data_IF_735065037580
#
_entry.id   IF_735065037580
#
_cell.length_a   1.000
_cell.length_b   1.000
_cell.length_c   1.000
_cell.angle_alpha   90.00
_cell.angle_beta   90.00
_cell.angle_gamma   90.00
#
_symmetry.space_group_name_H-M   'P 1'
#
loop_
_entity.id
_entity.type
_entity.pdbx_description
1 polymer ?
#
# COMPACT_ATOMS: atom_id res chain seq x y z
N UNK A 1 37.25 -22.95 -26.31
CA UNK A 1 36.61 -22.06 -25.56
C UNK A 1 35.26 -23.07 -24.76
N UNK A 2 35.33 -23.28 -23.01
CA UNK A 2 34.17 -24.02 -22.49
C UNK A 2 32.81 -23.48 -22.59
N UNK A 3 31.67 -24.32 -23.62
CA UNK A 3 30.23 -23.81 -23.66
C UNK A 3 29.78 -24.55 -22.28
N UNK A 4 29.51 -22.54 -21.56
CA UNK A 4 28.61 -22.95 -20.41
C UNK A 4 27.35 -22.95 -20.52
N UNK A 5 26.83 -22.82 -21.66
CA UNK A 5 25.20 -23.22 -21.95
C UNK A 5 25.46 -24.66 -21.93
N UNK A 6 26.29 -25.61 -22.99
CA UNK A 6 26.26 -27.02 -22.50
C UNK A 6 26.20 -27.26 -21.25
N UNK A 7 27.22 -26.92 -20.86
CA UNK A 7 27.29 -27.57 -19.37
C UNK A 7 26.16 -27.42 -18.28
N UNK A 8 25.93 -26.26 -18.60
CA UNK A 8 24.26 -26.12 -17.76
C UNK A 8 23.38 -26.85 -18.50
N UNK A 9 23.41 -27.40 -19.83
CA UNK A 9 22.31 -27.65 -20.58
C UNK A 9 20.90 -27.33 -20.52
N UNK A 10 21.58 -25.89 -21.00
CA UNK A 10 20.42 -24.57 -21.46
C UNK A 10 20.68 -24.07 -22.51
N UNK A 11 19.93 -23.50 -23.54
CA UNK A 11 20.31 -23.01 -24.61
C UNK A 11 20.62 -21.44 -24.59
N UNK A 12 21.41 -20.92 -25.39
CA UNK A 12 22.06 -19.68 -25.48
C UNK A 12 21.43 -18.56 -25.05
N UNK A 13 19.89 -18.39 -25.91
CA UNK A 13 18.40 -17.71 -25.46
C UNK A 13 18.16 -17.98 -23.82
N UNK A 14 18.94 -18.39 -23.39
CA UNK A 14 17.90 -18.48 -22.21
C UNK A 14 18.14 -17.59 -21.01
N UNK A 15 16.76 -17.06 -20.03
CA UNK A 15 16.96 -16.34 -19.41
C UNK A 15 17.43 -16.35 -17.85
N UNK A 16 17.68 -15.52 -17.34
CA UNK A 16 18.47 -15.78 -16.25
C UNK A 16 17.55 -16.54 -15.01
N UNK A 17 16.17 -16.80 -14.77
CA UNK A 17 15.58 -17.62 -14.20
C UNK A 17 15.91 -19.15 -14.86
N UNK A 18 16.26 -19.20 -15.65
CA UNK A 18 16.68 -20.28 -16.34
C UNK A 18 18.22 -21.18 -16.01
N UNK A 19 18.93 -19.94 -16.12
CA UNK A 19 20.19 -20.14 -15.48
C UNK A 19 20.61 -20.51 -14.08
N UNK A 20 19.34 -19.60 -13.20
CA UNK A 20 19.52 -20.40 -11.51
C UNK A 20 19.00 -21.33 -11.75
N UNK A 21 18.03 -21.96 -12.14
CA UNK A 21 16.76 -23.06 -12.29
C UNK A 21 18.04 -24.09 -12.56
N UNK A 22 18.98 -24.33 -13.66
CA UNK A 22 19.69 -25.15 -14.16
C UNK A 22 20.37 -25.46 -12.80
N UNK A 23 21.36 -24.21 -12.74
CA UNK A 23 22.64 -24.63 -11.71
C UNK A 23 22.16 -25.10 -10.47
N UNK A 24 21.04 -24.66 -9.54
CA UNK A 24 20.35 -25.58 -8.80
C UNK A 24 20.24 -26.48 -8.63
N UNK A 25 20.33 -27.14 -10.09
CA UNK A 25 19.75 -28.40 -10.22
C UNK A 25 20.27 -29.55 -9.88
N UNK A 26 21.61 -28.97 -11.02
CA UNK A 26 22.87 -29.45 -11.11
C UNK A 26 23.65 -29.77 -10.35
N UNK A 27 23.85 -28.15 -9.44
CA UNK A 27 24.81 -28.53 -7.97
C UNK A 27 24.25 -29.59 -7.16
N UNK A 28 22.68 -29.52 -6.95
CA UNK A 28 22.37 -30.79 -5.57
C UNK A 28 22.29 -31.97 -6.54
N UNK A 29 22.29 -32.88 -7.84
CA UNK A 29 23.16 -33.98 -8.33
C UNK A 29 24.58 -34.11 -8.16
N UNK A 30 25.41 -33.16 -8.49
CA UNK A 30 26.88 -33.37 -8.08
C UNK A 30 27.49 -32.57 -7.02
N UNK A 31 26.37 -32.23 -5.93
CA UNK A 31 27.56 -31.74 -5.08
C UNK A 31 27.96 -32.91 -4.09
N UNK A 32 29.53 -32.55 -4.17
CA UNK A 32 30.24 -33.26 -3.09
C UNK A 32 29.82 -34.22 -2.04
N UNK A 33 29.53 -34.22 -1.62
CA UNK A 33 28.78 -34.11 -0.05
C UNK A 33 27.72 -35.17 0.09
N UNK A 34 27.23 -34.86 -1.23
CA UNK A 34 25.86 -36.09 -1.58
C UNK A 34 25.67 -36.93 -2.80
N UNK A 35 26.89 -37.00 -3.73
CA UNK A 35 27.51 -37.64 -4.26
C UNK A 35 28.90 -38.48 -4.34
N UNK A 36 29.41 -39.05 -3.87
CA UNK A 36 30.65 -39.83 -3.51
C UNK A 36 31.57 -40.41 -5.05
N UNK A 37 30.86 -39.95 -6.25
CA UNK A 37 31.49 -40.60 -7.38
C UNK A 37 32.87 -39.49 -7.65
N UNK A 38 33.58 -40.41 -8.03
CA UNK A 38 34.81 -39.65 -8.58
C UNK A 38 35.05 -38.67 -9.64
N UNK A 39 33.40 -38.14 -10.47
CA UNK A 39 33.58 -37.56 -11.69
C UNK A 39 32.62 -36.39 -10.96
N UNK A 40 31.81 -36.57 -9.86
CA UNK A 40 31.13 -35.44 -9.31
C UNK A 40 31.67 -34.62 -8.92
N UNK A 41 32.71 -34.63 -7.86
CA UNK A 41 33.99 -33.46 -7.80
C UNK A 41 34.40 -32.33 -9.37
N UNK A 42 34.85 -33.06 -10.35
CA UNK A 42 35.14 -32.64 -11.16
C UNK A 42 34.00 -31.82 -12.32
N UNK A 43 32.85 -32.56 -12.26
CA UNK A 43 31.67 -31.71 -12.89
C UNK A 43 31.35 -30.62 -12.23
N UNK A 44 31.12 -30.81 -10.63
CA UNK A 44 30.53 -29.53 -10.05
C UNK A 44 31.39 -28.27 -9.77
N UNK A 45 32.64 -28.25 -10.42
CA UNK A 45 33.79 -27.09 -10.57
C UNK A 45 33.41 -26.70 -11.75
N UNK A 46 33.18 -27.68 -12.48
CA UNK A 46 32.59 -27.15 -14.11
C UNK A 46 31.34 -25.80 -14.16
N UNK A 47 30.14 -26.59 -13.56
CA UNK A 47 29.02 -26.68 -13.21
C UNK A 47 28.83 -24.86 -12.70
N UNK A 48 30.19 -24.57 -11.64
CA UNK A 48 30.06 -23.35 -10.76
C UNK A 48 30.99 -22.31 -11.68
N UNK A 49 32.30 -22.79 -12.41
CA UNK A 49 32.53 -21.84 -13.53
C UNK A 49 30.95 -21.41 -14.18
N UNK A 50 30.83 -22.16 -14.79
CA UNK A 50 29.59 -21.89 -15.59
C UNK A 50 28.56 -20.80 -15.23
N UNK A 51 28.38 -21.04 -14.12
CA UNK A 51 27.22 -19.97 -13.32
C UNK A 51 27.81 -19.06 -12.75
N UNK A 52 29.39 -18.76 -12.18
CA UNK A 52 29.69 -17.49 -12.35
C UNK A 52 30.08 -16.70 -12.99
N UNK A 53 30.12 -17.42 -14.74
CA UNK A 53 30.01 -16.68 -15.88
C UNK A 53 28.78 -15.98 -16.52
N UNK A 54 27.17 -16.98 -16.58
CA UNK A 54 26.51 -16.78 -17.11
C UNK A 54 25.58 -16.09 -16.08
N UNK A 55 25.69 -16.16 -14.33
CA UNK A 55 25.10 -16.03 -13.58
C UNK A 55 24.80 -14.53 -13.42
N UNK A 56 26.29 -13.91 -13.67
CA UNK A 56 26.32 -12.45 -13.94
C UNK A 56 25.52 -11.83 -14.86
N UNK A 57 25.20 -10.61 -15.59
CA UNK A 57 24.65 -10.10 -16.45
C UNK A 57 25.49 -9.39 -17.21
N UNK A 58 26.66 -9.04 -16.60
CA UNK A 58 27.69 -8.37 -17.31
C UNK A 58 28.79 -9.38 -17.85
N UNK A 59 29.21 -10.40 -17.07
CA UNK A 59 29.97 -11.51 -17.73
C UNK A 59 29.60 -12.69 -18.62
N UNK A 60 28.08 -12.35 -18.51
CA UNK A 60 27.23 -13.14 -19.70
C UNK A 60 27.36 -12.36 -21.11
N UNK A 61 27.80 -10.98 -21.07
CA UNK A 61 27.29 -10.32 -22.38
C UNK A 61 29.20 -9.93 -22.75
N UNK A 62 29.77 -9.88 -21.82
CA UNK A 62 31.56 -10.07 -22.63
C UNK A 62 31.87 -11.82 -23.11
N UNK A 63 31.11 -13.04 -22.77
CA UNK A 63 31.03 -14.47 -22.58
C UNK A 63 30.35 -14.88 -23.80
N UNK A 64 29.08 -14.09 -24.48
CA UNK A 64 28.18 -13.92 -25.24
C UNK A 64 29.01 -13.73 -26.62
N UNK A 65 29.68 -12.45 -26.41
CA UNK A 65 30.40 -11.50 -27.38
C UNK A 65 31.56 -12.10 -27.98
N UNK A 66 32.47 -13.18 -26.92
CA UNK A 66 33.29 -13.98 -27.11
C UNK A 66 33.29 -15.29 -28.13
N UNK A 67 31.59 -16.04 -27.73
CA UNK A 67 31.39 -16.81 -28.09
C UNK A 67 30.56 -16.66 -29.80
N UNK A 68 30.39 -15.65 -29.93
CA UNK A 68 29.93 -14.96 -31.46
C UNK A 68 30.37 -15.36 -31.99
N UNK A 69 32.30 -15.73 -32.74
CA UNK A 69 32.73 -15.90 -33.14
C UNK A 69 33.16 -17.27 -33.72
N UNK A 70 32.06 -18.26 -33.01
CA UNK A 70 31.72 -19.75 -33.72
C UNK A 70 30.56 -19.86 -33.22
N UNK A 71 29.73 -20.26 -34.57
CA UNK A 71 28.60 -20.39 -35.11
C UNK A 71 27.94 -21.95 -33.94
N UNK A 72 26.95 -21.44 -33.09
CA UNK A 72 26.17 -22.39 -32.23
C UNK A 72 25.12 -23.56 -33.10
N UNK A 73 25.32 -24.48 -33.93
CA UNK A 73 24.21 -25.45 -33.92
C UNK A 73 23.62 -25.58 -32.84
N UNK A 74 22.34 -25.54 -32.19
CA UNK A 74 21.48 -25.95 -31.31
C UNK A 74 19.90 -26.00 -31.98
N UNK A 75 19.80 -27.62 -32.45
CA UNK A 75 18.20 -27.93 -32.30
C UNK A 75 17.25 -27.26 -31.10
N UNK A 76 16.42 -26.62 -31.42
CA UNK A 76 15.09 -26.25 -30.62
C UNK A 76 14.71 -27.83 -29.92
N UNK A 77 14.91 -28.95 -28.98
CA UNK A 77 14.33 -29.43 -28.30
C UNK A 77 13.24 -28.91 -27.78
N UNK A 78 12.04 -29.43 -28.00
CA UNK A 78 11.09 -29.07 -27.29
C UNK A 78 10.97 -29.05 -25.36
N UNK A 79 11.02 -28.79 -24.67
CA UNK A 79 11.00 -28.49 -23.27
C UNK A 79 9.97 -29.35 -22.87
N UNK A 80 10.70 -31.16 -22.42
CA UNK A 80 9.59 -31.97 -21.85
C UNK A 80 9.03 -31.48 -20.62
N UNK A 81 7.49 -31.72 -20.32
CA UNK A 81 6.80 -31.57 -18.93
C UNK A 81 7.56 -32.08 -18.38
N UNK A 82 8.08 -32.25 -17.04
CA UNK A 82 8.65 -32.74 -16.32
C UNK A 82 7.34 -32.86 -15.44
N UNK A 83 7.46 -33.84 -14.84
CA UNK A 83 6.08 -34.37 -13.92
C UNK A 83 6.09 -33.85 -12.62
N UNK A 84 5.36 -33.32 -11.68
CA UNK A 84 5.52 -32.63 -10.81
C UNK A 84 6.16 -33.14 -9.74
N UNK A 85 6.84 -32.68 -8.45
CA UNK A 85 7.52 -33.83 -7.45
C UNK A 85 6.81 -35.00 -6.27
N UNK A 86 5.48 -34.50 -6.41
CA UNK A 86 4.79 -34.88 -5.82
C UNK A 86 3.38 -35.50 -6.67
N UNK A 87 3.54 -37.19 -6.34
CA UNK A 87 2.79 -37.96 -7.63
C UNK A 87 0.95 -37.59 -7.43
N UNK A 88 1.12 -36.90 -5.67
CA UNK A 88 -0.17 -36.94 -5.33
C UNK A 88 -0.73 -35.58 -6.23
N UNK A 89 0.23 -34.68 -6.46
CA UNK A 89 -0.18 -33.70 -7.47
C UNK A 89 -0.76 -34.15 -8.06
N UNK A 90 -2.10 -33.85 -8.92
CA UNK A 90 -3.15 -33.93 -10.02
C UNK A 90 -3.08 -32.27 -10.80
N UNK A 91 -2.57 -31.81 -11.44
CA UNK A 91 -2.72 -30.77 -12.39
C UNK A 91 -4.32 -30.74 -12.65
N UNK A 92 -4.96 -29.65 -12.69
CA UNK A 92 -6.25 -29.16 -12.43
C UNK A 92 -6.69 -29.00 -14.15
N UNK A 93 -7.60 -29.72 -13.93
CA UNK A 93 -8.07 -30.10 -15.30
C UNK A 93 -8.64 -29.19 -16.41
N UNK A 94 -8.21 -28.68 -17.43
CA UNK A 94 -8.39 -27.99 -18.50
C UNK A 94 -9.97 -27.49 -18.47
N UNK A 95 -11.18 -28.30 -18.17
CA UNK A 95 -12.38 -28.43 -17.74
C UNK A 95 -12.58 -27.38 -16.21
N UNK A 96 -11.84 -27.76 -15.37
CA UNK A 96 -11.72 -27.51 -14.17
C UNK A 96 -11.41 -25.84 -14.36
N UNK A 97 -10.54 -25.44 -15.05
CA UNK A 97 -10.09 -24.35 -15.33
C UNK A 97 -10.98 -23.42 -15.63
N UNK A 98 -11.32 -24.18 -17.34
CA UNK A 98 -12.13 -23.03 -17.84
C UNK A 98 -13.63 -22.92 -16.70
N UNK A 99 -14.21 -23.59 -15.81
CA UNK A 99 -15.13 -23.49 -15.22
C UNK A 99 -14.93 -22.58 -14.06
N UNK A 100 -13.43 -22.31 -13.32
CA UNK A 100 -13.51 -21.11 -12.52
C UNK A 100 -13.50 -20.32 -13.66
N UNK A 101 -12.73 -19.57 -14.50
CA UNK A 101 -12.75 -18.89 -15.48
C UNK A 101 -14.08 -18.23 -15.72
N UNK A 102 -15.21 -19.07 -16.34
CA UNK A 102 -16.26 -18.55 -16.54
C UNK A 102 -17.13 -18.34 -15.40
N UNK A 103 -17.09 -18.66 -14.10
CA UNK A 103 -17.59 -18.18 -13.03
C UNK A 103 -16.94 -17.23 -12.68
N UNK A 104 -15.87 -17.06 -12.61
CA UNK A 104 -15.03 -15.02 -12.40
C UNK A 104 -15.54 -14.06 -13.06
N UNK A 105 -15.83 -14.50 -14.57
CA UNK A 105 -16.35 -13.99 -16.08
C UNK A 105 -17.21 -12.73 -15.61
N UNK A 106 -18.61 -12.90 -14.80
CA UNK A 106 -19.52 -11.94 -15.21
C UNK A 106 -18.99 -11.02 -13.72
N UNK A 107 -18.10 -11.01 -12.57
CA UNK A 107 -17.26 -10.18 -11.83
C UNK A 107 -16.41 -9.40 -12.60
N UNK A 108 -15.20 -9.98 -13.28
CA UNK A 108 -14.34 -9.15 -14.14
C UNK A 108 -15.20 -7.94 -15.36
N UNK A 109 -16.31 -9.09 -16.16
CA UNK A 109 -17.23 -7.27 -16.71
C UNK A 109 -18.04 -6.56 -15.83
N UNK A 110 -18.36 -7.13 -14.45
CA UNK A 110 -18.89 -5.69 -13.85
C UNK A 110 -17.84 -4.93 -13.15
N UNK A 111 -16.42 -5.10 -12.86
CA UNK A 111 -15.49 -4.40 -12.70
C UNK A 111 -15.25 -3.21 -13.80
N UNK A 112 -14.85 -3.85 -15.12
CA UNK A 112 -14.68 -2.83 -16.29
C UNK A 112 -15.17 -2.28 -16.80
N UNK A 113 -16.76 -2.85 -16.64
CA UNK A 113 -17.91 -1.74 -16.65
C UNK A 113 -18.06 -0.51 -15.87
N UNK A 114 -17.51 -0.89 -14.30
CA UNK A 114 -17.47 0.55 -13.77
C UNK A 114 -16.53 1.23 -13.26
N UNK A 115 -15.21 0.22 -13.86
CA UNK A 115 -13.85 1.27 -13.20
C UNK A 115 -13.88 3.07 -13.81
N UNK A 116 -14.52 3.30 -14.62
CA UNK A 116 -14.31 4.93 -14.57
C UNK A 116 -15.20 5.69 -13.53
N UNK A 117 -16.07 4.83 -13.04
CA UNK A 117 -16.64 5.39 -11.68
C UNK A 117 -16.05 5.69 -10.46
N UNK A 118 -14.85 4.42 -10.35
CA UNK A 118 -13.91 4.35 -9.02
C UNK A 118 -13.08 5.50 -9.93
N UNK A 119 -12.25 5.39 -10.91
CA UNK A 119 -11.41 6.00 -11.14
C UNK A 119 -12.09 8.25 -10.37
N UNK A 120 -12.94 8.23 -11.28
CA UNK A 120 -14.28 9.34 -10.55
C UNK A 120 -14.12 9.58 -9.27
N UNK A 121 -14.17 8.92 -8.25
CA UNK A 121 -14.34 9.14 -7.17
C UNK A 121 -12.94 8.97 -6.38
N UNK A 122 -11.66 8.50 -7.22
CA UNK A 122 -10.66 8.71 -6.62
C UNK A 122 -9.98 10.22 -7.28
N UNK A 123 -10.12 11.08 -8.63
CA UNK A 123 -10.23 12.37 -8.29
C UNK A 123 -11.14 13.47 -7.65
N UNK A 124 -11.92 13.05 -7.53
CA UNK A 124 -12.87 14.12 -6.18
C UNK A 124 -12.19 13.87 -4.77
N UNK A 125 -11.80 12.63 -4.07
CA UNK A 125 -11.18 12.32 -3.10
C UNK A 125 -10.03 12.80 -3.04
N UNK A 126 -9.03 13.16 -3.96
CA UNK A 126 -7.97 13.90 -4.57
C UNK A 126 -8.02 15.09 -4.09
N UNK A 127 -9.28 16.14 -4.83
CA UNK A 127 -9.85 17.46 -4.86
C UNK A 127 -10.29 17.68 -3.54
N UNK A 128 -10.69 16.65 -3.13
CA UNK A 128 -11.49 17.06 -1.14
C UNK A 128 -10.77 16.69 -0.32
N UNK A 129 -9.17 15.76 -0.68
CA UNK A 129 -8.25 15.60 0.76
C UNK A 129 -7.39 17.16 0.11
N UNK A 130 -7.02 17.62 -0.99
CA UNK A 130 -6.76 18.96 -1.03
C UNK A 130 -7.08 20.05 -0.59
N UNK A 131 -8.05 20.16 -0.45
CA UNK A 131 -9.42 21.19 -0.06
C UNK A 131 -9.13 21.10 1.82
N UNK A 132 -9.17 19.58 2.45
CA UNK A 132 -9.01 19.53 4.29
C UNK A 132 -7.44 19.96 4.28
N UNK A 133 -6.82 19.95 3.20
CA UNK A 133 -5.41 19.94 3.99
C UNK A 133 -4.85 21.63 4.03
N UNK A 134 -5.92 22.42 2.74
CA UNK A 134 -5.81 24.09 2.38
C UNK A 134 -6.55 24.33 3.94
N UNK A 135 -7.68 23.73 4.30
CA UNK A 135 -8.52 24.28 5.26
C UNK A 135 -7.89 24.05 6.47
N UNK A 136 -7.07 23.00 6.96
CA UNK A 136 -5.83 22.70 8.05
C UNK A 136 -4.87 23.77 7.89
N UNK A 137 -4.48 23.85 7.00
CA UNK A 137 -2.89 24.63 6.97
C UNK A 137 -3.22 26.30 6.84
N UNK A 138 -4.31 26.83 6.61
CA UNK A 138 -4.82 28.29 6.56
C UNK A 138 -5.20 27.98 8.12
N UNK A 139 -5.04 29.80 8.60
CA UNK A 139 -5.05 30.11 9.97
C UNK A 139 -6.45 30.22 10.10
N UNK A 140 -6.85 29.91 11.48
CA UNK A 140 -7.88 29.64 12.23
C UNK A 140 -8.31 31.01 12.30
N UNK A 141 -9.79 31.08 11.94
CA UNK A 141 -10.97 32.52 12.40
C UNK A 141 -11.29 32.31 14.19
N UNK A 142 -10.91 33.67 14.65
CA UNK A 142 -11.30 33.75 15.99
C UNK A 142 -12.60 33.90 16.71
N UNK A 143 -13.45 33.62 17.05
CA UNK A 143 -14.45 33.61 17.76
C UNK A 143 -15.08 33.60 19.07
N UNK A 144 -15.16 34.53 19.45
CA UNK A 144 -14.97 35.26 21.40
C UNK A 144 -16.32 34.80 21.48
N UNK A 145 -16.64 33.40 22.48
CA UNK A 145 -18.05 33.49 23.30
C UNK A 145 -17.53 33.55 24.49
N UNK A 146 -18.78 32.90 25.19
CA UNK A 146 -18.98 32.99 26.67
C UNK A 146 -19.46 31.44 27.08
N UNK A 147 -19.04 30.72 28.17
CA UNK A 147 -19.19 29.30 28.33
C UNK A 147 -20.24 29.42 29.03
N UNK A 148 -21.45 28.91 28.36
CA UNK A 148 -22.27 28.36 29.16
C UNK A 148 -22.53 27.59 30.23
N UNK A 149 -21.95 26.58 30.32
CA UNK A 149 -21.87 25.24 31.35
C UNK A 149 -20.16 24.50 31.32
N UNK A 150 -20.08 24.26 32.34
CA UNK A 150 -19.20 22.83 32.55
C UNK A 150 -19.39 21.84 33.42
N UNK A 151 -19.12 20.83 32.78
CA UNK A 151 -19.64 19.32 33.38
C UNK A 151 -18.27 18.56 33.47
N UNK A 152 -17.93 18.02 34.64
CA UNK A 152 -16.87 17.86 35.43
C UNK A 152 -17.50 16.03 35.56
N UNK A 153 -17.15 15.13 34.74
CA UNK A 153 -17.48 13.75 35.43
C UNK A 153 -16.87 13.07 36.36
N UNK A 154 -17.24 12.58 37.37
CA UNK A 154 -17.01 12.16 38.39
C UNK A 154 -15.52 10.90 37.82
N UNK A 155 -14.68 11.08 38.82
CA UNK A 155 -12.78 9.81 37.66
C UNK A 155 -12.97 10.31 36.37
N UNK A 156 -13.39 11.33 35.72
CA UNK A 156 -12.65 11.31 33.82
C UNK A 156 -11.99 12.74 34.15
N UNK A 157 -10.84 12.52 33.68
CA UNK A 157 -9.41 13.12 33.05
C UNK A 157 -10.13 13.76 31.78
N UNK A 158 -11.49 13.80 31.50
CA UNK A 158 -12.07 15.14 30.73
C UNK A 158 -13.29 16.04 31.29
N UNK A 159 -13.25 16.93 30.75
CA UNK A 159 -14.13 18.20 30.98
C UNK A 159 -15.25 18.40 29.60
N UNK A 160 -16.30 18.51 29.86
CA UNK A 160 -17.58 18.95 29.05
C UNK A 160 -17.51 20.20 29.29
N UNK A 161 -17.00 21.32 28.33
CA UNK A 161 -17.68 22.89 27.88
C UNK A 161 -18.94 22.63 26.88
N UNK A 162 -19.71 23.44 27.69
CA UNK A 162 -20.87 23.78 27.12
C UNK A 162 -20.94 24.97 26.58
N UNK A 163 -20.98 25.85 25.03
CA UNK A 163 -20.83 27.05 24.70
C UNK A 163 -22.84 27.15 23.89
N UNK A 164 -23.02 26.13 23.80
CA UNK A 164 -24.39 26.51 23.41
C UNK A 164 -25.67 25.62 23.32
N UNK A 165 -26.36 25.49 23.29
CA UNK A 165 -27.17 24.12 23.45
C UNK A 165 -26.98 22.77 22.37
N UNK A 166 -26.27 23.88 21.14
CA UNK A 166 -25.79 22.25 20.63
C UNK A 166 -24.37 22.23 20.17
N UNK A 167 -23.97 23.12 20.92
CA UNK A 167 -22.14 23.31 21.02
C UNK A 167 -20.99 22.34 22.33
N UNK A 168 -21.14 21.25 22.47
CA UNK A 168 -20.26 20.79 23.42
C UNK A 168 -18.84 19.96 23.64
N UNK A 169 -17.77 20.69 23.73
CA UNK A 169 -16.50 20.16 23.77
C UNK A 169 -15.97 19.61 25.08
N UNK A 170 -15.32 18.39 24.36
CA UNK A 170 -15.14 17.70 25.36
C UNK A 170 -13.09 17.82 25.52
N UNK A 171 -13.19 18.44 26.64
CA UNK A 171 -11.49 18.97 26.97
C UNK A 171 -10.59 17.72 27.79
N UNK A 172 -9.46 17.69 26.95
CA UNK A 172 -8.34 16.68 28.05
C UNK A 172 -8.26 17.22 29.86
N UNK A 173 -8.04 16.33 30.34
CA UNK A 173 -8.18 16.72 31.66
C UNK A 173 -7.20 17.83 32.33
N UNK A 174 -5.81 17.83 31.72
CA UNK A 174 -5.03 19.65 31.94
C UNK A 174 -6.27 21.39 31.83
N UNK A 175 -7.30 20.90 31.41
CA UNK A 175 -8.36 21.56 31.04
C UNK A 175 -9.34 21.59 32.38
N UNK A 176 -9.20 20.88 33.25
CA UNK A 176 -10.12 20.70 34.42
C UNK A 176 -10.46 22.08 35.28
N UNK A 177 -9.27 22.95 35.72
CA UNK A 177 -9.79 24.23 36.37
C UNK A 177 -9.19 25.32 35.45
N UNK A 178 -9.24 25.06 34.10
CA UNK A 178 -8.74 26.07 33.39
C UNK A 178 -9.92 26.53 32.80
N UNK A 179 -10.95 26.27 33.16
CA UNK A 179 -12.70 26.55 32.10
C UNK A 179 -13.71 26.73 33.05
N UNK A 180 -14.10 28.19 33.13
CA UNK A 180 -15.02 27.84 34.22
C UNK A 180 -16.76 28.73 33.33
N UNK A 181 -17.84 28.65 34.04
CA UNK A 181 -18.98 28.98 33.01
C UNK A 181 -19.05 30.73 33.84
N UNK A 182 -19.48 31.24 32.59
CA UNK A 182 -19.26 33.08 32.76
C UNK A 182 -17.99 33.57 32.06
N UNK A 183 -17.13 32.67 31.74
CA UNK A 183 -15.77 32.98 31.59
C UNK A 183 -15.68 33.78 30.07
N UNK A 184 -14.83 33.87 29.38
CA UNK A 184 -15.18 34.38 28.12
C UNK A 184 -13.78 33.50 27.24
N UNK A 185 -13.96 32.49 26.29
CA UNK A 185 -12.98 32.29 25.34
C UNK A 185 -13.14 32.65 23.84
N UNK A 186 -11.88 32.13 23.48
CA UNK A 186 -11.66 32.31 21.66
C UNK A 186 -11.64 31.09 21.65
N UNK A 187 -12.81 30.35 20.35
CA UNK A 187 -13.01 29.16 19.54
C UNK A 187 -12.41 29.60 18.10
N UNK A 188 -11.13 29.10 17.77
CA UNK A 188 -10.34 28.88 17.04
C UNK A 188 -11.03 27.48 15.82
N UNK A 189 -11.38 28.05 14.69
CA UNK A 189 -12.36 27.45 13.92
C UNK A 189 -12.01 27.12 11.86
N UNK A 190 -11.54 26.58 11.47
CA UNK A 190 -10.88 26.15 10.27
C UNK A 190 -11.48 27.14 9.38
N UNK A 191 -10.53 27.92 8.38
CA UNK A 191 -11.84 28.76 7.71
C UNK A 191 -13.05 28.47 6.65
N UNK A 192 -12.85 27.08 5.54
CA UNK A 192 -13.55 26.78 4.96
C UNK A 192 -14.92 25.55 5.87
N UNK A 193 -14.10 24.82 6.46
CA UNK A 193 -15.47 23.90 6.97
C UNK A 193 -15.51 23.72 8.54
N UNK A 194 -15.24 25.33 9.21
CA UNK A 194 -15.39 25.87 10.29
C UNK A 194 -15.44 24.62 11.37
N UNK A 195 -14.37 23.66 11.18
CA UNK A 195 -14.00 22.67 12.22
C UNK A 195 -13.44 23.78 13.30
N UNK A 196 -13.82 23.26 14.64
CA UNK A 196 -13.33 24.10 15.75
C UNK A 196 -12.11 22.96 15.98
N UNK A 197 -10.92 23.76 16.24
CA UNK A 197 -9.55 23.37 16.39
C UNK A 197 -9.27 23.55 17.26
N UNK A 198 -9.54 24.62 18.68
CA UNK A 198 -8.84 24.90 20.11
C UNK A 198 -9.66 25.70 20.25
N UNK A 199 -9.70 25.29 21.84
CA UNK A 199 -10.10 26.81 22.52
C UNK A 199 -9.35 27.23 23.65
N UNK A 200 -9.18 29.03 23.31
CA UNK A 200 -8.06 29.79 24.70
C UNK A 200 -9.19 30.32 25.75
N UNK A 201 -8.54 30.34 26.91
CA UNK A 201 -9.62 31.11 27.76
C UNK A 201 -8.45 32.49 27.75
N UNK A 202 -9.48 33.74 27.32
CA UNK A 202 -9.04 34.78 27.03
C UNK A 202 -8.60 35.78 28.47
N UNK A 203 -8.41 35.26 29.63
CA UNK A 203 -7.92 35.38 30.86
C UNK A 203 -6.44 35.02 31.53
N UNK A 204 -7.07 33.41 31.37
CA UNK A 204 -5.48 32.43 31.44
C UNK A 204 -4.78 32.31 30.62
N UNK A 205 -5.28 32.73 29.24
CA UNK A 205 -4.49 32.21 28.14
C UNK A 205 -4.22 30.91 27.98
N UNK A 206 -4.56 29.95 28.70
CA UNK A 206 -4.80 28.75 28.02
C UNK A 206 -5.49 28.10 27.08
N UNK A 207 -4.87 26.97 26.38
CA UNK A 207 -5.24 26.52 25.29
C UNK A 207 -5.51 25.15 25.69
N UNK A 208 -6.26 24.91 25.15
CA UNK A 208 -6.82 23.35 24.97
C UNK A 208 -7.33 22.83 22.97
N UNK A 209 -6.27 22.09 22.57
CA UNK A 209 -7.50 21.37 21.49
C UNK A 209 -8.71 20.35 21.40
N UNK A 210 -9.06 20.59 20.66
CA UNK A 210 -10.29 20.04 20.38
C UNK A 210 -10.54 18.23 19.71
N UNK A 211 -10.21 17.10 20.88
CA UNK A 211 -9.83 16.25 20.27
C UNK A 211 -10.44 15.07 18.95
N UNK A 212 -11.70 15.46 19.20
CA UNK A 212 -12.65 14.66 18.53
C UNK A 212 -12.64 15.30 17.13
N UNK A 213 -12.09 15.92 16.34
CA UNK A 213 -12.23 16.33 15.22
C UNK A 213 -11.26 16.10 14.48
N UNK A 214 -11.44 16.13 12.52
CA UNK A 214 -10.92 15.96 11.76
C UNK A 214 -9.45 16.27 11.59
N UNK A 215 -9.11 17.56 12.44
CA UNK A 215 -7.80 18.14 12.61
C UNK A 215 -7.02 18.02 14.33
N UNK A 216 -8.00 17.53 15.09
CA UNK A 216 -7.02 16.50 15.80
C UNK A 216 -6.65 15.58 15.96
N UNK A 217 -7.55 14.56 16.67
CA UNK A 217 -6.77 12.98 16.83
C UNK A 217 -7.10 12.22 15.44
N UNK A 218 -7.74 12.66 14.30
CA UNK A 218 -7.97 12.08 13.49
C UNK A 218 -7.34 12.99 11.99
N UNK A 219 -6.49 13.82 12.34
CA UNK A 219 -5.32 14.74 11.06
C UNK A 219 -5.10 13.91 10.46
N UNK A 220 -4.87 12.44 10.49
CA UNK A 220 -3.64 11.69 9.18
C UNK A 220 -5.03 11.13 8.43
N UNK A 221 -6.26 11.19 8.62
CA UNK A 221 -6.97 10.56 7.47
C UNK A 221 -7.25 11.64 6.55
N UNK A 222 -7.36 13.00 6.53
CA UNK A 222 -6.86 13.85 5.07
C UNK A 222 -5.56 13.50 4.43
N UNK A 223 -4.79 12.70 5.15
CA UNK A 223 -3.26 12.65 4.32
C UNK A 223 -3.29 11.23 3.83
N UNK A 224 -4.06 9.88 4.72
CA UNK A 224 -4.46 9.00 3.85
C UNK A 224 -5.29 9.11 3.20
N UNK A 225 -5.93 9.49 3.20
CA UNK A 225 -6.80 10.00 1.94
C UNK A 225 -5.87 10.78 0.35
N UNK A 226 -6.00 11.34 0.50
CA UNK A 226 -4.33 12.20 -0.45
C UNK A 226 -3.84 10.85 -0.65
N UNK A 227 -3.07 9.94 0.04
CA UNK A 227 -1.66 9.20 -1.11
C UNK A 227 -2.34 8.28 -1.59
N UNK A 228 -4.06 7.62 -0.91
CA UNK A 228 -4.90 6.56 -1.87
C UNK A 228 -5.49 7.21 -2.52
N UNK A 229 -6.42 8.68 -2.72
CA UNK A 229 -6.48 9.09 -3.87
C UNK A 229 -5.67 8.95 -4.91
N UNK A 230 -4.27 9.77 -4.66
CA UNK A 230 -3.26 9.76 -5.51
C UNK A 230 -2.58 8.67 -6.32
N UNK A 231 -2.60 7.44 -6.02
CA UNK A 231 -2.37 6.07 -6.28
C UNK A 231 -3.74 5.69 -7.24
N UNK A 232 -5.10 5.94 -6.82
CA UNK A 232 -6.20 5.89 -7.37
C UNK A 232 -6.29 6.60 -8.63
N UNK A 233 -5.85 7.74 -8.92
CA UNK A 233 -5.64 8.91 -9.82
C UNK A 233 -4.79 8.62 -11.10
N UNK A 234 -3.99 7.83 -10.37
CA UNK A 234 -2.49 7.94 -11.35
C UNK A 234 -1.92 6.61 -11.60
N UNK A 235 -2.89 5.48 -11.01
CA UNK A 235 -2.03 4.13 -10.74
C UNK A 235 -2.90 3.50 -11.98
N UNK A 236 -2.30 2.88 -13.12
CA UNK A 236 -3.07 2.18 -14.34
C UNK A 236 -2.66 0.79 -14.61
N UNK A 237 -2.36 0.07 -13.46
CA UNK A 237 -2.25 -1.12 -13.68
C UNK A 237 -3.20 -2.25 -12.82
N UNK A 238 -3.86 -3.00 -13.27
CA UNK A 238 -4.90 -3.93 -12.46
C UNK A 238 -6.20 -2.82 -12.20
N UNK A 239 -6.80 -4.04 -13.38
CA UNK A 239 -8.77 -3.55 -13.19
C UNK A 239 -9.05 -3.32 -11.41
N UNK A 240 -9.29 -4.50 -11.32
CA UNK A 240 -9.81 -4.84 -9.72
C UNK A 240 -8.91 -3.68 -8.57
N UNK A 241 -7.75 -3.49 -8.58
CA UNK A 241 -6.97 -2.70 -7.83
C UNK A 241 -7.36 -1.47 -7.54
N UNK A 242 -7.50 -0.55 -9.20
CA UNK A 242 -8.42 0.32 -9.39
C UNK A 242 -9.59 0.77 -8.66
N UNK A 243 -10.46 -0.25 -9.16
CA UNK A 243 -12.01 -0.12 -8.89
C UNK A 243 -11.95 -0.14 -7.57
N UNK A 244 -11.66 -1.39 -6.50
CA UNK A 244 -11.21 -1.64 -4.91
C UNK A 244 -10.71 -0.44 -4.15
N UNK A 245 -10.00 0.43 -5.02
CA UNK A 245 -9.28 1.85 -4.30
C UNK A 245 -9.99 2.93 -4.73
N UNK A 246 -10.66 2.79 -5.61
CA UNK A 246 -12.18 4.35 -5.72
C UNK A 246 -13.04 3.52 -5.03
N UNK A 247 -13.71 2.68 -4.94
CA UNK A 247 -14.83 2.35 -3.75
C UNK A 247 -13.95 2.51 -2.43
N UNK A 248 -12.63 2.47 -1.88
CA UNK A 248 -11.67 2.84 -0.39
C UNK A 248 -12.05 4.48 -0.35
N UNK A 249 -11.80 4.83 -1.84
CA UNK A 249 -11.78 6.63 -1.39
C UNK A 249 -12.90 6.98 -1.43
N UNK A 250 -14.19 6.31 -1.80
CA UNK A 250 -15.64 6.92 -1.59
C UNK A 250 -16.46 6.89 0.04
N UNK A 251 -16.12 5.63 0.50
CA UNK A 251 -16.11 5.44 1.24
C UNK A 251 -15.46 6.54 2.67
N UNK A 252 -14.32 6.62 2.56
CA UNK A 252 -13.21 7.73 3.11
C UNK A 252 -13.51 9.28 3.14
N UNK A 253 -14.36 9.84 1.68
CA UNK A 253 -14.89 10.56 1.77
C UNK A 253 -16.14 11.02 2.62
N UNK A 254 -16.82 10.22 2.75
CA UNK A 254 -18.40 9.58 3.74
C UNK A 254 -17.67 10.03 5.31
N UNK A 255 -16.60 8.99 5.58
CA UNK A 255 -16.22 8.98 6.79
C UNK A 255 -15.50 10.27 7.55
N UNK A 256 -14.59 11.33 6.53
CA UNK A 256 -13.83 12.39 6.87
C UNK A 256 -15.09 13.07 6.75
N UNK A 257 -16.35 13.35 5.73
CA UNK A 257 -17.53 14.12 6.06
C UNK A 257 -18.09 13.83 6.86
N UNK A 258 -18.40 12.83 7.89
CA UNK A 258 -18.73 12.61 9.21
C UNK A 258 -17.89 13.34 10.22
N UNK A 259 -16.62 13.08 10.40
CA UNK A 259 -16.12 13.85 11.25
C UNK A 259 -15.92 15.83 11.16
N UNK A 260 -16.44 16.19 9.57
CA UNK A 260 -16.28 17.20 9.36
C UNK A 260 -17.72 17.57 10.29
N UNK A 261 -18.43 16.99 10.96
CA UNK A 261 -19.91 17.26 10.92
C UNK A 261 -19.70 17.17 12.48
N UNK A 262 -19.13 15.61 13.39
CA UNK A 262 -19.43 15.33 14.65
C UNK A 262 -18.22 16.57 14.97
N UNK A 263 -18.73 17.45 15.90
CA UNK A 263 -17.55 18.15 16.72
C UNK A 263 -18.31 18.83 17.94
N UNK A 264 -19.54 18.15 17.92
CA UNK A 264 -20.40 18.31 19.50
C UNK A 264 -20.97 17.09 19.59
N UNK A 265 -20.83 17.45 21.01
CA UNK A 265 -21.65 16.41 21.88
C UNK A 265 -21.81 16.06 23.17
#
# INVERSE_FOLDING_TARGET
MKNYYAILGIATYAQEADIKRAYRHLALLYHPDKNKSSEAASFFVEINEAYEVLGDPIRKVVYDKMLAGTEPQVSAQPMVNKPHRDPRYRPKSAEYIKEVRAKKKPYYEFIDAHVQYAVLFSRLAFLFSIALLADYSLQADKHSQVIKAVEKKLGSESVKVKINDDEVFTLAGQSLEEFTAGEVINLYRSPFFSVPTKIENEQTKFQAGVPITIYGNFIFAPFFLLITSLIGTFYWKGVEFRFNLGVMNFLLIILNSLFLKIHAF
#
